data_IF_440195808232
#
_entry.id   IF_440195808232
#
_cell.length_a   1.000
_cell.length_b   1.000
_cell.length_c   1.000
_cell.angle_alpha   90.00
_cell.angle_beta   90.00
_cell.angle_gamma   90.00
#
_symmetry.space_group_name_H-M   'P 1'
#
loop_
_entity.id
_entity.type
_entity.pdbx_description
1 polymer ?
#
# COMPACT_ATOMS: atom_id res chain seq x y z
N UNK A 1 15.47 -2.35 -65.88
CA UNK A 1 16.09 -1.67 -64.64
C UNK A 1 16.78 -2.61 -63.42
N UNK A 2 17.93 -2.32 -63.13
CA UNK A 2 18.45 -2.91 -61.95
C UNK A 2 17.62 -3.01 -60.80
N UNK A 3 17.84 -4.15 -60.18
CA UNK A 3 17.23 -4.20 -58.36
C UNK A 3 17.85 -3.15 -57.78
N UNK A 4 16.95 -2.69 -56.76
CA UNK A 4 17.25 -1.88 -55.86
C UNK A 4 18.71 -2.00 -54.80
N UNK A 5 19.08 -3.38 -54.61
CA UNK A 5 20.24 -4.12 -54.67
C UNK A 5 21.46 -3.92 -54.45
N UNK A 6 20.89 -3.69 -56.33
CA UNK A 6 22.61 -3.23 -57.70
C UNK A 6 22.37 -2.20 -57.51
N UNK A 7 21.56 -0.94 -57.20
CA UNK A 7 21.27 0.12 -57.16
C UNK A 7 22.57 1.02 -55.95
N UNK A 8 22.11 0.27 -54.82
CA UNK A 8 22.96 0.39 -53.67
C UNK A 8 24.34 -0.27 -53.34
N UNK A 9 24.54 -0.84 -54.46
CA UNK A 9 25.68 -1.45 -54.50
C UNK A 9 26.46 -0.58 -55.42
N UNK A 10 25.99 0.33 -56.44
CA UNK A 10 26.36 1.16 -57.44
C UNK A 10 28.05 1.98 -56.49
N UNK A 11 28.80 2.42 -57.60
CA UNK A 11 29.77 3.41 -56.93
C UNK A 11 29.67 4.51 -56.84
N UNK A 12 28.75 5.37 -57.30
CA UNK A 12 27.93 6.38 -57.08
C UNK A 12 27.46 6.39 -55.65
N UNK A 13 26.46 5.54 -55.26
CA UNK A 13 25.72 5.29 -53.92
C UNK A 13 26.77 5.60 -53.01
N UNK A 14 27.81 4.44 -53.18
CA UNK A 14 28.83 4.58 -52.03
C UNK A 14 29.77 5.49 -51.88
N UNK A 15 30.35 6.09 -52.60
CA UNK A 15 30.47 7.44 -52.65
C UNK A 15 29.32 8.59 -51.91
N UNK A 16 28.29 8.43 -52.73
CA UNK A 16 27.53 9.41 -51.84
C UNK A 16 27.49 9.30 -50.26
N UNK A 17 27.32 8.26 -50.21
CA UNK A 17 27.30 7.05 -48.94
C UNK A 17 28.72 8.05 -47.64
N UNK A 18 29.59 7.71 -47.83
CA UNK A 18 30.82 7.98 -47.76
C UNK A 18 30.74 9.68 -47.50
N UNK A 19 30.65 10.62 -48.23
CA UNK A 19 30.60 11.98 -48.14
C UNK A 19 29.47 12.37 -47.34
N UNK A 20 28.52 11.72 -47.10
CA UNK A 20 27.43 11.69 -46.48
C UNK A 20 27.90 11.45 -45.16
N UNK A 21 28.67 10.04 -44.81
CA UNK A 21 29.10 10.11 -43.64
C UNK A 21 30.68 11.10 -42.99
N UNK A 22 31.22 11.29 -43.96
CA UNK A 22 32.17 12.62 -43.59
C UNK A 22 31.47 13.78 -43.15
N UNK A 23 30.20 14.25 -44.01
CA UNK A 23 29.79 15.29 -43.23
C UNK A 23 28.72 15.00 -41.64
N UNK A 24 29.04 13.99 -41.53
CA UNK A 24 28.30 13.89 -40.12
C UNK A 24 26.36 13.01 -40.51
N UNK A 25 26.20 13.58 -41.54
CA UNK A 25 24.47 12.91 -41.58
C UNK A 25 24.88 11.61 -42.16
N UNK A 26 25.79 10.62 -42.01
CA UNK A 26 25.64 9.31 -42.52
C UNK A 26 24.58 8.69 -41.44
N UNK A 27 23.75 8.00 -41.97
CA UNK A 27 22.89 6.73 -41.47
C UNK A 27 23.84 5.97 -40.96
N UNK A 28 24.17 5.64 -39.93
CA UNK A 28 24.91 4.78 -39.41
C UNK A 28 24.03 3.00 -38.98
N UNK A 29 23.34 2.80 -40.30
CA UNK A 29 22.47 1.67 -40.58
C UNK A 29 22.91 0.20 -41.17
N UNK A 30 24.24 0.45 -40.93
CA UNK A 30 25.09 -0.50 -41.36
C UNK A 30 26.01 -1.18 -40.23
N UNK A 31 26.46 -0.34 -39.44
CA UNK A 31 27.22 -0.34 -38.03
C UNK A 31 26.47 -1.34 -37.45
N UNK A 32 27.41 -2.41 -37.86
CA UNK A 32 26.36 -4.26 -36.33
C UNK A 32 27.02 -3.59 -34.98
N UNK A 33 26.19 -3.96 -34.56
CA UNK A 33 26.30 -3.85 -32.90
C UNK A 33 27.80 -4.24 -32.61
N UNK A 34 28.58 -4.21 -31.62
CA UNK A 34 29.60 -4.68 -30.83
C UNK A 34 29.15 -5.88 -30.23
N UNK A 35 30.04 -6.83 -30.63
CA UNK A 35 30.04 -8.24 -29.75
C UNK A 35 29.45 -7.79 -27.83
N UNK A 36 30.55 -7.12 -27.69
CA UNK A 36 30.84 -6.85 -25.78
C UNK A 36 30.37 -5.29 -26.01
N UNK A 37 29.62 -5.36 -24.54
CA UNK A 37 28.74 -3.87 -24.34
C UNK A 37 30.06 -3.32 -23.86
N UNK A 38 31.29 -4.18 -23.04
CA UNK A 38 31.98 -3.05 -21.87
C UNK A 38 33.22 -2.36 -23.20
N UNK A 39 33.16 -2.57 -24.67
CA UNK A 39 33.94 -1.81 -25.55
C UNK A 39 33.23 -0.37 -25.44
N UNK A 40 31.97 -0.37 -25.40
CA UNK A 40 31.79 1.43 -25.57
C UNK A 40 31.43 1.87 -24.37
N UNK A 41 32.08 2.91 -24.52
CA UNK A 41 32.53 3.67 -23.46
C UNK A 41 31.45 4.85 -23.40
N UNK A 42 30.67 5.32 -24.84
CA UNK A 42 30.19 6.26 -24.54
C UNK A 42 28.37 5.71 -24.60
N UNK A 43 27.59 6.60 -23.11
CA UNK A 43 26.46 6.42 -22.54
C UNK A 43 25.03 6.41 -24.13
N UNK A 44 25.95 7.77 -24.92
CA UNK A 44 24.49 7.47 -25.98
C UNK A 44 24.57 6.51 -26.95
N UNK A 45 25.87 6.01 -27.25
CA UNK A 45 25.58 4.82 -27.90
C UNK A 45 25.05 3.63 -27.14
N UNK A 46 25.67 2.91 -26.21
CA UNK A 46 25.12 2.52 -25.74
C UNK A 46 23.49 2.40 -25.31
N UNK A 47 22.96 3.66 -25.28
CA UNK A 47 21.68 3.70 -24.90
C UNK A 47 20.73 3.25 -26.89
N UNK A 48 21.33 3.74 -27.92
CA UNK A 48 20.88 3.59 -29.16
C UNK A 48 21.39 2.30 -29.45
N UNK A 49 22.23 1.22 -28.99
CA UNK A 49 22.15 -0.41 -28.80
C UNK A 49 21.32 -1.02 -28.19
N UNK A 50 20.88 -0.83 -26.77
CA UNK A 50 20.11 -0.60 -26.05
C UNK A 50 18.43 -0.96 -26.84
N UNK A 51 18.49 0.08 -27.47
CA UNK A 51 17.05 -0.03 -28.05
C UNK A 51 17.09 -0.36 -29.76
N UNK A 52 18.17 -0.59 -30.33
CA UNK A 52 17.93 -1.64 -30.95
C UNK A 52 17.86 -2.95 -30.56
N UNK A 53 18.33 -3.96 -29.72
CA UNK A 53 18.12 -4.91 -29.32
C UNK A 53 16.77 -4.92 -28.78
N UNK A 54 16.53 -4.12 -28.29
CA UNK A 54 14.59 -4.20 -27.63
C UNK A 54 14.00 -3.75 -29.26
N UNK A 55 14.45 -3.25 -30.43
CA UNK A 55 13.23 -3.60 -31.33
C UNK A 55 13.38 -4.80 -32.46
N UNK A 56 14.78 -5.52 -32.47
CA UNK A 56 15.18 -6.97 -32.80
C UNK A 56 13.95 -7.94 -31.61
N UNK A 57 13.84 -7.71 -30.47
CA UNK A 57 13.23 -8.76 -29.48
C UNK A 57 11.63 -8.54 -30.19
N UNK A 58 11.51 -7.09 -30.00
CA UNK A 58 9.86 -6.85 -30.69
C UNK A 58 9.69 -7.63 -31.80
N UNK A 59 10.32 -7.30 -33.19
CA UNK A 59 9.89 -8.18 -34.22
C UNK A 59 10.09 -9.36 -33.98
N UNK A 60 10.98 -10.35 -33.11
CA UNK A 60 11.31 -11.51 -33.01
C UNK A 60 9.66 -12.54 -32.13
N UNK A 61 9.42 -11.56 -30.87
CA UNK A 61 8.38 -11.55 -30.62
C UNK A 61 7.14 -11.92 -31.48
N UNK A 62 6.62 -10.71 -32.10
CA UNK A 62 5.60 -10.46 -33.55
C UNK A 62 5.98 -11.91 -33.91
N UNK A 63 7.20 -12.11 -34.78
CA UNK A 63 6.98 -13.44 -35.43
C UNK A 63 6.42 -14.83 -34.51
N UNK A 64 7.12 -14.98 -33.40
CA UNK A 64 7.03 -16.10 -32.50
C UNK A 64 5.03 -16.52 -33.10
N UNK A 65 4.20 -15.44 -32.99
CA UNK A 65 3.16 -15.46 -32.69
C UNK A 65 2.38 -15.49 -34.41
N UNK A 66 3.38 -16.15 -35.07
CA UNK A 66 2.51 -16.50 -36.35
C UNK A 66 1.93 -17.98 -36.44
N UNK A 67 1.02 -18.32 -36.69
CA UNK A 67 0.05 -19.77 -36.71
C UNK A 67 1.33 -20.87 -37.79
N UNK A 68 1.76 -19.74 -38.72
CA UNK A 68 2.53 -20.64 -40.04
C UNK A 68 3.80 -21.17 -39.77
N UNK A 69 3.85 -20.55 -38.72
CA UNK A 69 5.74 -21.25 -37.93
C UNK A 69 5.34 -22.66 -37.21
N UNK A 70 6.47 -23.69 -37.94
CA UNK A 70 6.82 -25.03 -37.40
C UNK A 70 7.12 -24.92 -35.95
N UNK A 71 7.08 -25.86 -34.89
CA UNK A 71 7.33 -26.19 -33.83
C UNK A 71 8.89 -25.89 -33.46
N UNK A 72 9.82 -26.28 -34.23
CA UNK A 72 11.11 -26.64 -34.49
C UNK A 72 11.13 -24.85 -34.54
N UNK A 73 11.11 -23.74 -35.05
CA UNK A 73 11.39 -22.73 -35.80
C UNK A 73 10.62 -21.86 -34.51
N UNK A 74 9.59 -22.01 -33.88
CA UNK A 74 9.43 -21.33 -32.44
C UNK A 74 10.21 -21.37 -31.34
N UNK A 75 11.19 -23.12 -31.68
CA UNK A 75 12.02 -22.62 -30.35
C UNK A 75 13.35 -22.34 -30.93
N UNK A 76 13.74 -22.27 -31.79
CA UNK A 76 14.72 -21.53 -32.06
C UNK A 76 14.84 -19.89 -32.04
N UNK A 77 13.31 -19.71 -32.44
CA UNK A 77 13.10 -18.02 -32.33
C UNK A 77 12.92 -17.61 -30.93
N UNK A 78 12.82 -18.57 -30.34
CA UNK A 78 12.56 -18.63 -28.39
C UNK A 78 14.11 -18.27 -28.39
N UNK A 79 15.34 -19.42 -28.31
CA UNK A 79 16.37 -19.09 -27.95
C UNK A 79 16.83 -17.81 -28.42
N UNK A 80 16.86 -17.43 -29.78
CA UNK A 80 17.20 -16.08 -29.83
C UNK A 80 16.98 -14.85 -29.52
N UNK A 81 15.72 -14.76 -29.05
CA UNK A 81 15.14 -14.00 -28.12
C UNK A 81 15.58 -13.94 -26.39
N UNK A 82 15.76 -15.27 -26.26
CA UNK A 82 16.40 -15.25 -25.38
C UNK A 82 18.19 -15.10 -25.13
N UNK A 83 18.93 -15.21 -26.27
CA UNK A 83 19.64 -14.66 -25.96
C UNK A 83 19.96 -13.08 -26.38
N UNK A 84 18.91 -12.51 -27.28
CA UNK A 84 18.83 -10.78 -27.13
C UNK A 84 18.09 -9.93 -26.00
N UNK A 85 17.73 -11.09 -25.22
CA UNK A 85 18.20 -10.66 -23.58
C UNK A 85 18.39 -10.80 -22.55
N UNK A 86 19.54 -11.45 -22.76
CA UNK A 86 21.07 -11.05 -22.15
C UNK A 86 21.69 -10.65 -23.08
N UNK A 87 21.92 -9.90 -24.04
CA UNK A 87 22.70 -8.80 -24.63
C UNK A 87 21.66 -7.68 -24.05
N UNK A 88 20.57 -7.23 -23.96
CA UNK A 88 20.01 -5.98 -23.17
C UNK A 88 20.33 -5.99 -21.88
N UNK A 89 20.64 -7.08 -21.28
CA UNK A 89 20.72 -7.28 -19.79
C UNK A 89 22.01 -6.68 -19.85
N UNK A 90 23.29 -6.91 -21.10
CA UNK A 90 24.59 -6.84 -20.61
C UNK A 90 24.69 -5.17 -21.31
N UNK A 91 24.03 -4.71 -22.02
CA UNK A 91 23.59 -3.03 -22.51
C UNK A 91 23.72 -2.36 -21.24
N UNK A 92 22.20 -3.15 -20.51
CA UNK A 92 21.94 -2.17 -19.50
C UNK A 92 23.07 -1.97 -18.26
N UNK A 93 23.34 -2.97 -17.86
CA UNK A 93 24.92 -3.25 -17.15
C UNK A 93 25.55 -2.29 -17.34
N UNK A 94 26.16 -2.34 -18.44
CA UNK A 94 27.04 -1.19 -19.15
C UNK A 94 26.79 0.46 -18.68
N UNK A 95 25.32 0.75 -18.99
CA UNK A 95 24.91 1.38 -19.20
C UNK A 95 24.89 1.82 -17.55
N UNK A 96 24.59 1.39 -16.43
CA UNK A 96 24.70 1.60 -15.60
C UNK A 96 26.16 1.96 -14.48
N UNK A 97 26.98 1.19 -15.10
CA UNK A 97 28.44 1.11 -15.46
C UNK A 97 28.55 2.20 -15.56
N UNK A 98 28.57 2.68 -16.73
CA UNK A 98 29.34 4.26 -16.95
C UNK A 98 28.47 5.15 -16.21
N UNK A 99 27.86 5.40 -15.06
CA UNK A 99 26.55 6.16 -14.53
C UNK A 99 25.44 6.77 -15.24
N UNK A 100 24.52 5.88 -15.99
CA UNK A 100 23.49 6.35 -16.76
C UNK A 100 22.69 5.75 -15.93
N UNK A 101 21.15 5.82 -16.59
CA UNK A 101 19.98 5.67 -15.88
C UNK A 101 19.56 4.12 -15.93
N UNK A 102 19.40 3.87 -14.63
CA UNK A 102 18.74 2.28 -14.46
C UNK A 102 17.62 1.45 -14.76
N UNK A 103 17.65 1.22 -16.27
CA UNK A 103 16.54 0.31 -16.62
C UNK A 103 16.31 -0.56 -15.98
N UNK A 104 16.12 -1.37 -15.37
CA UNK A 104 16.43 -2.41 -14.25
C UNK A 104 14.91 -2.37 -13.35
N UNK A 105 15.36 -1.36 -12.76
CA UNK A 105 14.19 -0.91 -11.83
C UNK A 105 12.85 -0.35 -12.08
N UNK A 106 12.88 0.09 -13.30
CA UNK A 106 11.71 0.88 -13.80
C UNK A 106 11.15 -0.35 -14.88
N UNK A 107 11.31 -1.04 -14.90
CA UNK A 107 10.59 -2.81 -15.60
C UNK A 107 9.65 -3.65 -15.01
N UNK A 108 8.47 -3.46 -14.67
CA UNK A 108 7.99 -4.69 -14.12
C UNK A 108 8.27 -5.98 -14.94
N UNK A 109 8.47 -7.13 -14.01
CA UNK A 109 8.69 -8.64 -14.69
C UNK A 109 7.92 -8.49 -16.07
N UNK A 110 8.19 -8.41 -16.61
CA UNK A 110 8.28 -8.44 -17.97
C UNK A 110 6.66 -9.24 -18.65
N UNK A 111 5.68 -8.33 -18.74
CA UNK A 111 4.29 -8.93 -18.42
C UNK A 111 4.19 -10.03 -20.19
N UNK A 112 3.33 -10.53 -20.44
CA UNK A 112 2.75 -10.53 -21.64
C UNK A 112 1.92 -9.91 -22.01
N UNK A 113 1.16 -9.87 -23.11
CA UNK A 113 0.15 -9.12 -24.23
C UNK A 113 -0.58 -9.67 -23.21
N UNK A 114 -1.39 -10.58 -22.50
CA UNK A 114 -2.15 -11.15 -21.69
C UNK A 114 -2.25 -10.39 -19.92
N UNK A 115 -1.11 -9.72 -19.81
CA UNK A 115 -0.96 -8.94 -18.66
C UNK A 115 -0.62 -10.23 -17.67
N UNK A 116 0.51 -11.34 -18.01
CA UNK A 116 0.43 -12.18 -16.83
C UNK A 116 1.92 -12.24 -17.13
N UNK A 117 2.55 -12.63 -15.63
CA UNK A 117 4.18 -12.67 -16.01
C UNK A 117 4.65 -14.02 -16.83
N UNK A 118 5.66 -13.73 -17.94
CA UNK A 118 6.19 -14.62 -18.64
C UNK A 118 6.60 -15.93 -17.32
N UNK A 119 5.97 -16.78 -17.38
CA UNK A 119 6.56 -17.73 -16.76
C UNK A 119 7.49 -18.47 -17.39
N UNK A 120 8.82 -18.45 -16.39
CA UNK A 120 10.25 -18.86 -16.71
C UNK A 120 10.99 -19.66 -15.43
N UNK A 121 10.90 -20.69 -16.02
CA UNK A 121 11.94 -21.57 -15.13
C UNK A 121 13.44 -21.24 -15.04
N UNK A 122 13.51 -21.00 -13.60
CA UNK A 122 15.25 -20.87 -13.56
C UNK A 122 16.07 -19.79 -14.54
N UNK A 123 15.98 -19.02 -15.00
CA UNK A 123 16.02 -17.92 -16.16
C UNK A 123 16.25 -18.08 -17.65
N UNK A 124 15.66 -19.14 -17.65
CA UNK A 124 14.88 -18.73 -19.33
C UNK A 124 13.34 -18.76 -19.51
N UNK A 125 13.32 -18.11 -20.12
CA UNK A 125 11.86 -17.42 -21.09
C UNK A 125 10.95 -18.45 -22.08
N UNK A 126 9.67 -18.40 -21.95
CA UNK A 126 9.21 -18.94 -23.56
C UNK A 126 8.06 -17.51 -23.53
N UNK A 127 8.04 -17.28 -24.47
CA UNK A 127 7.30 -16.04 -25.45
C UNK A 127 6.34 -16.36 -26.28
N UNK A 128 4.70 -15.86 -26.48
CA UNK A 128 3.65 -16.41 -27.02
C UNK A 128 3.48 -17.62 -26.99
N UNK A 129 3.46 -18.04 -28.36
CA UNK A 129 3.20 -19.60 -28.40
C UNK A 129 4.78 -20.85 -28.60
N UNK A 130 5.67 -19.93 -28.66
CA UNK A 130 6.45 -21.30 -27.22
C UNK A 130 6.10 -21.59 -26.37
N UNK A 131 4.63 -20.82 -25.58
CA UNK A 131 4.31 -22.17 -24.46
C UNK A 131 3.76 -23.04 -24.26
N UNK A 132 2.93 -23.39 -25.97
CA UNK A 132 1.90 -24.10 -26.13
C UNK A 132 3.36 -25.14 -26.83
N UNK A 133 3.97 -25.34 -26.86
CA UNK A 133 4.88 -26.34 -27.37
C UNK A 133 4.89 -27.77 -26.33
N UNK A 134 4.73 -29.31 -26.98
CA UNK A 134 4.66 -30.21 -26.02
C UNK A 134 5.82 -29.79 -25.73
N UNK A 135 5.79 -30.26 -24.13
CA UNK A 135 6.43 -30.75 -23.35
C UNK A 135 6.72 -29.11 -22.71
N UNK A 136 7.02 -28.09 -23.19
CA UNK A 136 7.15 -26.49 -22.49
C UNK A 136 5.69 -26.39 -21.95
N UNK A 137 4.51 -26.29 -22.19
CA UNK A 137 3.44 -26.11 -21.26
C UNK A 137 3.00 -27.08 -20.62
N UNK A 138 3.47 -28.53 -20.79
CA UNK A 138 3.75 -29.41 -19.49
C UNK A 138 4.01 -28.80 -18.15
N UNK A 139 5.61 -28.26 -18.44
CA UNK A 139 6.45 -27.83 -17.47
C UNK A 139 5.38 -26.79 -16.73
N UNK A 140 5.41 -25.46 -17.62
CA UNK A 140 4.67 -24.68 -16.89
C UNK A 140 3.94 -24.96 -16.41
N UNK A 141 2.29 -25.53 -16.44
CA UNK A 141 1.07 -26.08 -16.24
C UNK A 141 1.81 -26.96 -14.65
N UNK A 142 3.14 -27.84 -14.15
CA UNK A 142 3.38 -28.39 -13.14
C UNK A 142 4.27 -27.40 -12.16
N UNK A 143 4.74 -26.64 -13.20
CA UNK A 143 5.32 -25.58 -12.38
C UNK A 143 4.37 -24.62 -10.99
N UNK A 144 3.55 -24.42 -12.16
CA UNK A 144 2.41 -23.63 -11.49
C UNK A 144 1.62 -24.24 -10.15
N UNK A 145 1.49 -25.33 -10.77
CA UNK A 145 1.25 -26.13 -9.57
C UNK A 145 1.36 -26.94 -8.16
N UNK A 146 3.46 -26.58 -8.31
CA UNK A 146 3.93 -26.74 -7.86
C UNK A 146 4.09 -25.63 -6.92
N UNK A 147 3.71 -24.29 -7.36
CA UNK A 147 3.95 -22.94 -6.48
C UNK A 147 2.83 -22.79 -6.09
N UNK A 148 1.37 -23.19 -6.47
CA UNK A 148 0.26 -22.58 -5.58
C UNK A 148 -0.09 -24.24 -4.35
N UNK A 149 0.92 -25.27 -4.32
CA UNK A 149 0.92 -26.50 -3.61
C UNK A 149 2.11 -25.58 -2.58
N UNK A 150 2.97 -24.90 -2.96
CA UNK A 150 3.87 -24.14 -1.97
C UNK A 150 3.20 -23.17 -1.32
N UNK A 151 2.61 -22.09 -2.04
CA UNK A 151 1.62 -21.32 -1.25
C UNK A 151 0.52 -22.25 -0.60
N UNK A 152 -0.32 -22.67 -1.01
CA UNK A 152 -1.22 -23.42 -0.01
C UNK A 152 -0.94 -24.04 1.28
N UNK A 153 1.31 -24.77 1.35
CA UNK A 153 1.80 -25.08 2.21
C UNK A 153 2.25 -24.00 3.51
N UNK A 154 2.53 -23.04 2.57
CA UNK A 154 2.62 -21.41 3.07
C UNK A 154 1.43 -21.49 4.10
N UNK A 155 0.54 -21.24 3.66
CA UNK A 155 -1.24 -20.90 4.03
C UNK A 155 -1.40 -21.96 4.86
N UNK A 156 -1.53 -23.10 4.88
CA UNK A 156 -1.62 -24.41 5.44
C UNK A 156 -1.02 -24.14 6.88
N UNK A 157 0.66 -24.04 7.02
CA UNK A 157 1.54 -23.66 8.02
C UNK A 157 0.82 -22.31 8.81
N UNK A 158 0.39 -21.48 8.16
CA UNK A 158 0.42 -20.22 8.88
C UNK A 158 -1.21 -20.41 9.44
N UNK A 159 -2.04 -20.91 8.65
CA UNK A 159 -3.47 -21.32 9.14
C UNK A 159 -3.50 -21.97 10.25
N UNK A 160 -2.69 -22.84 10.59
CA UNK A 160 -2.28 -23.76 12.00
C UNK A 160 -1.65 -23.30 13.35
N UNK A 161 -1.77 -21.53 13.04
CA UNK A 161 -1.51 -20.61 13.76
C UNK A 161 -2.13 -19.59 13.74
N UNK A 162 -3.19 -19.69 13.65
CA UNK A 162 -4.38 -18.39 13.68
C UNK A 162 -5.06 -18.99 14.44
N UNK A 163 -5.56 -20.44 14.44
CA UNK A 163 -6.86 -20.25 15.42
C UNK A 163 -6.16 -21.37 16.93
N UNK A 164 -5.28 -20.69 17.29
CA UNK A 164 -4.62 -20.79 18.72
C UNK A 164 -5.61 -20.77 20.05
N UNK A 165 -5.63 -22.22 20.79
CA UNK A 165 -6.59 -21.79 22.03
C UNK A 165 -6.30 -20.27 22.53
N UNK A 166 -6.48 -19.64 23.33
CA UNK A 166 -6.99 -19.24 24.36
C UNK A 166 -5.35 -18.99 25.63
N UNK A 167 -5.50 -20.31 25.91
CA UNK A 167 -4.45 -20.95 27.00
C UNK A 167 -3.38 -20.74 25.89
N UNK A 168 -2.67 -20.50 24.23
CA UNK A 168 -1.57 -20.33 24.02
C UNK A 168 -1.38 -18.74 24.40
N UNK A 169 -1.99 -18.21 24.59
CA UNK A 169 -2.13 -16.32 24.85
C UNK A 169 -1.52 -16.24 26.09
N UNK A 170 -2.04 -17.69 27.07
CA UNK A 170 -2.01 -17.19 28.41
C UNK A 170 -2.97 -16.88 28.97
N UNK A 171 -4.17 -16.20 28.50
CA UNK A 171 -5.55 -15.72 29.08
C UNK A 171 -5.91 -16.82 29.60
N UNK A 172 -5.61 -17.68 30.24
CA UNK A 172 -6.20 -18.74 31.04
C UNK A 172 -5.27 -18.31 32.25
N UNK A 173 -4.11 -18.19 32.60
CA UNK A 173 -3.23 -17.95 33.79
C UNK A 173 -3.97 -16.77 34.76
N UNK A 174 -4.82 -16.40 34.19
CA UNK A 174 -5.94 -15.44 35.61
C UNK A 174 -6.21 -15.97 36.17
N UNK A 175 -7.32 -17.12 35.43
CA UNK A 175 -8.17 -18.13 36.07
C UNK A 175 -7.82 -18.78 37.23
N UNK A 176 -6.81 -19.38 37.52
CA UNK A 176 -5.93 -20.19 38.49
C UNK A 176 -6.51 -19.20 39.97
N UNK A 177 -6.43 -17.71 39.96
CA UNK A 177 -6.73 -17.00 41.04
C UNK A 177 -5.14 -16.61 42.12
N UNK A 178 -3.99 -17.71 41.69
CA UNK A 178 -3.06 -17.20 41.93
C UNK A 178 -2.65 -15.83 42.53
N UNK A 179 -2.78 -15.52 40.96
CA UNK A 179 -2.36 -14.04 40.78
C UNK A 179 -3.07 -12.71 41.86
N UNK A 180 -4.90 -13.19 41.64
CA UNK A 180 -5.58 -12.62 42.56
C UNK A 180 -5.16 -12.42 44.33
N UNK A 181 -4.74 -13.94 44.40
CA UNK A 181 -4.25 -14.18 45.73
C UNK A 181 -2.71 -13.19 46.39
N UNK A 182 -2.00 -13.27 45.53
CA UNK A 182 -0.87 -12.15 45.39
C UNK A 182 -0.57 -10.89 45.62
N UNK A 183 -1.71 -10.93 44.62
CA UNK A 183 -2.33 -8.88 44.26
C UNK A 183 -3.34 -8.75 45.71
N UNK A 184 -3.88 -9.34 46.60
CA UNK A 184 -4.45 -9.17 47.81
C UNK A 184 -3.35 -9.19 48.97
N UNK A 185 -2.65 -10.05 48.19
CA UNK A 185 -1.34 -10.08 50.17
C UNK A 185 -0.61 -8.79 49.73
N UNK A 186 -0.12 -8.12 48.79
CA UNK A 186 0.37 -7.11 48.83
C UNK A 186 -0.60 -5.88 48.53
N UNK A 187 -1.62 -5.94 48.53
CA UNK A 187 -2.38 -4.50 49.06
C UNK A 187 -2.53 -4.40 50.11
N UNK A 188 -2.95 -5.91 51.26
CA UNK A 188 -2.68 -5.53 52.43
C UNK A 188 -1.46 -5.24 53.36
N UNK A 189 -0.36 -5.53 52.50
CA UNK A 189 0.97 -5.24 53.38
C UNK A 189 1.03 -3.11 52.60
N UNK A 190 0.86 -3.04 51.12
CA UNK A 190 1.01 -1.33 51.10
C UNK A 190 -0.01 -0.93 51.87
N UNK A 191 -1.45 -1.19 52.22
CA UNK A 191 -2.69 -0.75 53.32
C UNK A 191 -2.19 -0.50 54.43
N UNK A 192 -1.54 -1.45 54.86
CA UNK A 192 -0.63 -1.56 56.94
C UNK A 192 0.62 -0.54 56.41
N UNK A 193 1.61 -0.50 55.61
CA UNK A 193 2.63 0.51 55.57
C UNK A 193 1.87 2.02 55.37
N UNK A 194 1.24 2.40 54.53
CA UNK A 194 0.59 3.21 54.18
C UNK A 194 0.07 4.41 55.69
N UNK A 195 -1.14 3.03 55.91
CA UNK A 195 -1.53 3.22 56.92
C UNK A 195 -0.32 3.66 58.61
N UNK A 196 -0.08 3.13 58.49
CA UNK A 196 1.34 3.25 59.56
C UNK A 196 2.06 4.51 59.10
N UNK A 197 2.58 4.97 58.07
CA UNK A 197 3.34 6.02 58.07
C UNK A 197 1.92 7.00 58.23
N UNK A 198 1.10 6.83 57.57
CA UNK A 198 -0.25 7.92 58.24
C UNK A 198 -0.53 8.59 59.63
N UNK A 199 0.05 7.59 60.39
CA UNK A 199 -0.38 7.68 61.86
C UNK A 199 0.60 8.03 62.85
N UNK A 200 2.07 7.36 62.33
CA UNK A 200 3.43 8.30 62.62
C UNK A 200 2.73 10.09 62.31
N UNK A 201 2.84 9.98 61.14
CA UNK A 201 2.85 12.03 60.52
C UNK A 201 1.62 12.32 61.55
N UNK A 202 0.72 12.03 62.05
CA UNK A 202 -0.50 12.35 62.73
C UNK A 202 0.65 12.31 64.27
N UNK A 203 1.68 11.91 65.10
CA UNK A 203 2.29 11.46 66.08
C UNK A 203 1.75 10.67 66.80
N UNK A 204 1.12 9.56 66.47
CA UNK A 204 0.81 8.20 67.30
C UNK A 204 2.36 7.79 67.37
N UNK A 205 2.52 7.35 68.66
CA UNK A 205 3.64 6.25 68.72
C UNK A 205 3.83 4.86 69.51
N UNK A 206 4.29 4.10 69.19
CA UNK A 206 4.22 2.91 69.99
C UNK A 206 3.26 2.01 70.36
N UNK A 207 2.36 1.51 71.88
CA UNK A 207 1.66 0.58 71.21
C UNK A 207 -0.21 1.36 70.63
N UNK A 208 -0.06 2.04 70.38
CA UNK A 208 -1.56 2.60 69.51
C UNK A 208 -1.18 2.02 68.00
N UNK A 209 -0.10 2.16 67.35
CA UNK A 209 0.07 1.78 66.29
C UNK A 209 -0.47 0.80 65.66
N UNK A 210 -0.04 -0.90 66.55
CA UNK A 210 -0.19 -2.14 66.35
C UNK A 210 -1.71 -2.22 66.56
N UNK A 211 -2.38 -1.73 67.70
CA UNK A 211 -3.71 -1.55 68.32
C UNK A 211 -4.59 -0.93 66.50
N UNK A 212 -4.04 0.03 66.07
CA UNK A 212 -4.92 0.70 65.13
C UNK A 212 -4.82 -0.37 63.41
N UNK A 213 -3.56 -1.45 63.25
CA UNK A 213 -3.47 -2.13 62.08
C UNK A 213 -5.23 -2.97 62.51
N UNK A 214 -5.92 -3.00 63.26
CA UNK A 214 -7.16 -3.73 63.16
C UNK A 214 -8.36 -2.95 63.40
N UNK A 215 -8.46 -1.91 63.41
CA UNK A 215 -9.46 -0.95 63.49
C UNK A 215 -9.76 -0.01 62.49
N UNK A 216 -8.69 -0.16 61.52
CA UNK A 216 -8.86 0.75 60.16
C UNK A 216 -9.10 -0.41 58.96
N UNK A 217 -9.97 -1.25 58.65
CA UNK A 217 -10.02 -1.84 57.54
C UNK A 217 -9.74 -1.35 55.89
N UNK A 218 -9.31 -1.89 55.31
CA UNK A 218 -8.86 -1.98 54.36
C UNK A 218 -10.43 -1.65 53.03
N UNK A 219 -9.96 -0.42 52.81
CA UNK A 219 -11.67 0.22 52.15
C UNK A 219 -11.55 -1.07 50.54
N UNK A 220 -11.86 -2.36 50.71
CA UNK A 220 -12.34 -2.92 49.10
C UNK A 220 -13.83 -2.59 49.25
N UNK A 221 -14.06 -1.63 48.32
CA UNK A 221 -15.48 -1.82 47.82
C UNK A 221 -15.89 -2.86 47.33
N UNK A 222 -17.38 -3.51 47.79
CA UNK A 222 -17.83 -5.29 47.46
C UNK A 222 -17.96 -4.38 45.86
N UNK A 223 -17.10 -4.47 44.97
CA UNK A 223 -16.62 -4.36 43.49
C UNK A 223 -17.65 -5.83 43.66
N UNK A 224 -19.42 -5.87 42.93
CA UNK A 224 -20.08 -6.71 42.64
C UNK A 224 -19.61 -7.37 41.91
N UNK A 225 -19.03 -8.47 41.50
CA UNK A 225 -17.97 -9.73 40.64
C UNK A 225 -19.00 -9.26 39.18
N UNK A 226 -18.60 -8.70 38.38
CA UNK A 226 -19.21 -9.05 36.79
C UNK A 226 -19.24 -10.20 36.76
N UNK A 227 -20.79 -10.23 36.08
CA UNK A 227 -21.59 -11.79 36.74
C UNK A 227 -20.91 -13.15 35.82
N UNK A 228 -21.39 -14.15 36.43
CA UNK A 228 -20.74 -15.43 35.66
C UNK A 228 -20.97 -15.54 34.30
N UNK A 229 -20.73 -16.72 33.57
CA UNK A 229 -20.68 -16.79 32.18
C UNK A 229 -21.93 -16.66 31.69
N UNK A 230 -22.10 -15.73 30.61
CA UNK A 230 -22.93 -15.47 29.31
C UNK A 230 -23.05 -16.60 28.67
N UNK A 231 -24.11 -17.59 29.09
CA UNK A 231 -24.23 -18.47 28.27
C UNK A 231 -24.98 -18.18 27.14
N UNK A 232 -24.22 -19.23 26.27
CA UNK A 232 -25.02 -19.03 24.90
C UNK A 232 -25.75 -19.85 24.41
N UNK A 233 -26.96 -19.11 24.32
CA UNK A 233 -28.74 -19.17 23.77
C UNK A 233 -28.77 -17.87 23.77
N UNK A 234 -28.33 -17.47 22.59
CA UNK A 234 -29.50 -16.32 21.76
C UNK A 234 -29.78 -17.52 20.23
N UNK A 235 -30.35 -17.95 20.55
CA UNK A 235 -30.93 -18.82 19.03
C UNK A 235 -30.91 -18.07 17.96
N UNK A 236 -30.09 -18.66 16.76
CA UNK A 236 -30.37 -17.80 15.12
C UNK A 236 -31.73 -17.76 14.66
N UNK A 237 -32.02 -16.31 14.37
CA UNK A 237 -33.01 -16.10 13.33
C UNK A 237 -32.34 -15.57 12.63
N UNK A 238 -31.65 -15.77 11.36
CA UNK A 238 -31.20 -15.26 10.40
C UNK A 238 -32.42 -15.11 9.65
N UNK A 239 -32.79 -13.84 9.26
CA UNK A 239 -33.59 -13.49 7.89
C UNK A 239 -32.81 -13.39 6.86
N UNK A 240 -33.52 -14.22 5.91
CA UNK A 240 -32.26 -14.40 4.54
C UNK A 240 -32.55 -13.32 3.77
N UNK A 241 -31.11 -12.74 3.94
CA UNK A 241 -31.12 -11.70 2.79
C UNK A 241 -30.75 -12.45 1.22
N UNK A 242 -31.46 -11.73 0.30
CA UNK A 242 -31.57 -12.11 -1.02
C UNK A 242 -30.35 -11.63 -1.75
N UNK A 243 -29.46 -12.79 -2.65
CA UNK A 243 -28.78 -12.51 -3.88
C UNK A 243 -29.19 -11.49 -4.67
N UNK A 244 -27.82 -10.40 -4.85
CA UNK A 244 -27.82 -9.74 -6.16
C UNK A 244 -26.14 -9.64 -6.45
N UNK A 245 -25.97 -9.78 -7.44
CA UNK A 245 -24.49 -10.37 -8.28
C UNK A 245 -23.83 -9.43 -8.43
N UNK A 246 -22.78 -9.12 -8.32
CA UNK A 246 -21.67 -7.68 -8.31
C UNK A 246 -21.73 -7.14 -9.88
N UNK A 247 -21.20 -6.15 -10.39
CA UNK A 247 -20.86 -6.07 -11.68
C UNK A 247 -19.80 -4.72 -11.70
N UNK A 248 -18.69 -4.44 -12.11
CA UNK A 248 -17.58 -3.64 -12.78
C UNK A 248 -18.35 -2.29 -13.74
N UNK A 249 -17.29 -1.90 -14.18
CA UNK A 249 -17.66 0.06 -14.12
C UNK A 249 -18.34 0.14 -15.77
N UNK A 250 -18.93 1.03 -15.83
CA UNK A 250 -19.16 1.94 -16.91
C UNK A 250 -19.15 2.77 -16.71
N UNK A 251 -18.24 3.44 -17.53
CA UNK A 251 -17.74 5.03 -18.07
C UNK A 251 -18.82 5.64 -19.01
N UNK A 252 -19.84 6.58 -19.09
CA UNK A 252 -19.69 7.46 -20.22
C UNK A 252 -19.96 8.82 -20.01
N UNK A 253 -19.35 9.70 -20.69
CA UNK A 253 -19.67 11.13 -20.43
C UNK A 253 -20.52 11.22 -21.43
N UNK A 254 -21.31 12.73 -21.60
CA UNK A 254 -21.59 13.11 -22.22
C UNK A 254 -22.12 14.86 -22.08
N UNK A 255 -21.32 15.46 -22.78
CA UNK A 255 -21.72 17.09 -22.29
C UNK A 255 -22.58 17.75 -22.61
N UNK A 256 -23.01 18.86 -21.74
CA UNK A 256 -24.33 20.10 -22.79
C UNK A 256 -24.54 20.91 -21.90
N UNK A 257 -23.90 21.98 -21.06
CA UNK A 257 -24.24 23.45 -21.48
C UNK A 257 -25.56 24.45 -21.10
N UNK A 258 -25.31 24.91 -19.67
CA UNK A 258 -25.55 26.33 -19.48
C UNK A 258 -27.07 26.62 -19.18
N UNK A 259 -27.78 26.96 -18.48
CA UNK A 259 -29.21 28.06 -18.36
C UNK A 259 -29.33 27.94 -16.96
N UNK A 260 -29.42 29.50 -16.73
CA UNK A 260 -29.51 30.82 -15.52
C UNK A 260 -30.51 30.41 -14.58
N UNK A 261 -30.44 31.05 -13.39
CA UNK A 261 -31.90 31.69 -12.91
C UNK A 261 -32.48 30.90 -11.50
N UNK A 262 -32.10 31.53 -10.05
CA UNK A 262 -32.54 32.13 -9.21
C UNK A 262 -33.79 30.89 -8.34
N UNK A 263 -32.98 31.14 -6.96
CA UNK A 263 -33.70 31.34 -6.02
C UNK A 263 -34.49 29.96 -4.99
N UNK A 264 -33.79 29.84 -3.78
CA UNK A 264 -34.50 29.47 -2.46
C UNK A 264 -35.13 28.20 -2.47
N UNK A 265 -34.54 27.47 -1.72
CA UNK A 265 -35.52 27.29 -0.32
C UNK A 265 -34.33 25.71 0.81
N UNK A 266 -34.57 26.55 1.58
CA UNK A 266 -33.66 25.85 3.36
C UNK A 266 -34.12 24.52 3.34
N UNK A 267 -33.01 23.67 3.51
CA UNK A 267 -33.18 22.48 4.54
C UNK A 267 -31.96 22.73 5.40
N UNK A 268 -32.63 22.56 6.73
CA UNK A 268 -31.39 22.53 8.23
C UNK A 268 -31.06 21.39 8.23
N UNK A 269 -29.89 20.86 8.46
CA UNK A 269 -29.40 19.89 8.94
C UNK A 269 -29.73 19.71 10.36
N UNK A 270 -30.32 18.93 11.02
CA UNK A 270 -30.01 18.28 12.15
C UNK A 270 -29.63 16.91 12.68
N UNK A 271 -28.43 17.52 12.32
CA UNK A 271 -27.19 16.29 12.66
C UNK A 271 -26.38 16.76 13.87
N UNK A 272 -26.18 17.57 14.09
CA UNK A 272 -24.82 18.14 14.50
C UNK A 272 -24.77 18.39 16.37
N UNK A 273 -25.82 18.89 16.65
CA UNK A 273 -26.42 18.95 18.00
C UNK A 273 -26.51 17.88 19.24
N UNK A 274 -26.79 16.88 18.56
CA UNK A 274 -26.78 15.54 19.60
C UNK A 274 -25.84 14.32 19.67
N UNK A 275 -24.43 15.05 18.84
CA UNK A 275 -23.22 14.56 19.19
C UNK A 275 -22.43 15.15 20.33
N UNK A 276 -22.51 16.64 20.23
CA UNK A 276 -22.44 17.13 21.25
C UNK A 276 -22.46 17.35 22.72
N UNK A 277 -23.89 17.40 23.01
CA UNK A 277 -24.17 16.55 24.31
C UNK A 277 -23.91 15.54 24.78
N UNK A 278 -23.47 14.53 24.18
CA UNK A 278 -23.13 12.73 24.38
C UNK A 278 -21.61 13.38 25.01
N UNK A 279 -20.98 14.13 24.23
CA UNK A 279 -19.33 14.47 24.83
C UNK A 279 -19.74 14.96 26.10
N UNK A 280 -20.19 16.07 26.28
CA UNK A 280 -20.52 16.73 27.15
C UNK A 280 -20.78 16.20 28.56
N UNK A 281 -21.76 15.53 28.79
CA UNK A 281 -22.06 14.57 29.50
C UNK A 281 -20.76 13.47 30.15
N UNK A 282 -20.33 12.99 28.87
CA UNK A 282 -19.22 11.89 29.67
C UNK A 282 -18.26 12.93 30.13
N UNK A 283 -17.41 14.25 29.57
CA UNK A 283 -16.37 15.23 30.03
C UNK A 283 -17.32 15.45 31.98
N UNK A 284 -18.13 15.62 32.08
CA UNK A 284 -18.75 16.12 33.66
C UNK A 284 -18.60 14.73 34.38
N UNK A 285 -18.94 13.66 33.69
CA UNK A 285 -18.47 12.32 34.40
C UNK A 285 -17.04 12.19 34.77
N UNK A 286 -16.12 12.56 34.61
CA UNK A 286 -14.47 12.77 34.51
C UNK A 286 -14.13 13.66 35.71
N UNK A 287 -14.80 14.47 35.60
CA UNK A 287 -14.07 16.01 35.92
C UNK A 287 -14.82 16.93 37.17
N UNK A 288 -14.97 16.42 38.32
CA UNK A 288 -15.83 16.39 39.42
C UNK A 288 -15.55 17.96 39.97
N UNK A 289 -14.47 18.33 39.55
CA UNK A 289 -13.95 19.33 40.28
C UNK A 289 -14.49 20.98 40.12
N UNK A 290 -14.93 20.96 38.69
CA UNK A 290 -15.21 22.33 38.20
C UNK A 290 -16.53 22.47 37.91
N UNK A 291 -17.57 23.75 38.02
CA UNK A 291 -18.60 24.36 37.62
C UNK A 291 -18.86 24.15 36.28
N UNK A 292 -20.45 23.47 35.55
CA UNK A 292 -20.25 23.06 34.97
C UNK A 292 -20.21 24.49 33.19
N UNK A 293 -20.45 25.55 33.94
CA UNK A 293 -20.26 27.07 33.32
C UNK A 293 -19.10 27.68 32.54
N UNK A 294 -18.29 26.88 32.99
CA UNK A 294 -16.60 27.18 33.44
C UNK A 294 -15.88 26.09 31.96
N UNK A 295 -16.89 24.69 31.72
CA UNK A 295 -16.68 23.60 30.85
C UNK A 295 -17.08 23.82 29.64
N UNK A 296 -17.98 24.57 29.18
CA UNK A 296 -18.71 25.41 27.99
C UNK A 296 -17.13 25.92 27.17
N UNK A 297 -17.12 25.05 26.26
CA UNK A 297 -16.42 26.08 25.34
C UNK A 297 -17.05 27.68 24.77
N UNK A 298 -16.04 28.26 24.77
CA UNK A 298 -15.78 29.67 24.32
C UNK A 298 -16.75 29.93 23.28
N UNK A 299 -17.70 30.80 23.20
CA UNK A 299 -18.94 30.85 21.86
C UNK A 299 -17.63 31.14 20.74
N UNK A 300 -17.50 30.76 19.60
CA UNK A 300 -16.70 31.24 18.48
C UNK A 300 -18.01 31.27 17.82
N UNK A 301 -17.52 32.98 16.87
CA UNK A 301 -18.39 33.71 16.55
C UNK A 301 -19.08 32.88 14.84
N UNK A 302 -19.90 33.50 14.58
CA UNK A 302 -20.63 32.43 13.53
C UNK A 302 -20.00 33.85 12.08
N UNK A 303 -19.65 32.70 10.98
CA UNK A 303 -19.43 33.68 9.69
C UNK A 303 -19.55 35.02 9.00
N UNK A 304 -21.65 35.02 9.49
CA UNK A 304 -21.63 36.43 9.32
C UNK A 304 -21.67 37.26 10.51
N UNK A 305 -21.21 36.93 11.59
CA UNK A 305 -20.70 37.84 12.77
C UNK A 305 -19.34 38.23 12.44
N UNK A 306 -18.50 37.26 11.64
CA UNK A 306 -16.99 37.58 11.74
C UNK A 306 -17.03 38.67 10.47
N UNK A 307 -18.13 38.27 9.62
CA UNK A 307 -18.10 38.97 8.22
C UNK A 307 -18.43 41.00 8.45
N UNK A 308 -19.36 40.95 9.28
CA UNK A 308 -19.80 41.80 9.43
C UNK A 308 -19.06 43.09 10.69
N UNK A 309 -18.08 42.22 11.84
CA UNK A 309 -16.91 42.90 12.06
C UNK A 309 -15.67 43.44 11.51
N UNK A 310 -15.75 42.52 10.51
CA UNK A 310 -14.40 43.10 9.43
C UNK A 310 -14.61 43.99 8.73
N UNK A 311 -16.47 44.10 8.59
CA UNK A 311 -17.13 45.28 7.67
C UNK A 311 -16.75 46.70 8.63
N UNK A 312 -17.06 46.35 9.91
CA UNK A 312 -17.26 47.73 10.97
C UNK A 312 -15.51 47.84 10.63
N UNK A 313 -14.74 47.27 11.04
CA UNK A 313 -13.58 47.29 11.13
C UNK A 313 -12.95 47.88 10.21
N UNK A 314 -13.08 47.72 8.90
CA UNK A 314 -13.09 48.34 7.57
C UNK A 314 -13.34 50.05 7.53
N UNK A 315 -14.63 49.99 7.91
CA UNK A 315 -15.09 51.35 7.81
C UNK A 315 -14.88 52.26 8.50
N UNK A 316 -14.26 51.73 10.26
CA UNK A 316 -13.87 52.66 10.99
C UNK A 316 -11.68 53.49 10.65
N UNK A 317 -11.38 52.00 10.23
CA UNK A 317 -10.32 52.62 9.48
C UNK A 317 -10.52 53.33 8.41
N UNK A 318 -11.20 53.33 7.73
CA UNK A 318 -11.68 54.36 6.37
C UNK A 318 -11.88 55.60 7.09
N UNK A 319 -12.88 55.45 7.97
CA UNK A 319 -13.34 56.77 8.29
C UNK A 319 -11.96 57.39 9.53
N UNK A 320 -11.24 57.24 9.79
CA UNK A 320 -9.77 58.18 10.93
C UNK A 320 -9.44 58.20 9.64
N UNK A 321 -8.95 57.55 8.69
CA UNK A 321 -8.14 57.91 7.48
C UNK A 321 -8.90 59.38 6.15
N UNK A 322 -9.80 59.04 6.35
CA UNK A 322 -10.57 60.57 5.76
C UNK A 322 -10.73 61.54 6.30
N UNK A 323 -11.42 61.45 7.89
CA UNK A 323 -11.23 62.32 8.96
C UNK A 323 -10.48 62.99 9.93
N UNK A 324 -9.65 61.94 9.88
CA UNK A 324 -7.96 62.44 11.00
C UNK A 324 -8.19 61.28 12.30
#
# INVERSE_FOLDING_TARGET
>A
MARNEEKAQSMLYRFREAQAAELGFGTRKNERRPRLASSVKDLKECERWRGEVLREISRKVSKIQDFGLTDYEVRDLNDEINKLLREKNHWENQIIALGGANYKRGVPRMMDDSGKEVPGSRGYKYFGRAKDLPGVKELLERSTETEEQRESFRATKYRRFMDQSPAYYGDEDERDGVLLAEEAAEERRDWSERLRKNLLDLGCEGQELDSAEGVWPMPRAEAQAPGAPVDDKVGNKRKESKQVQGRGPKRARKDGVAGDEMNSDTAEGEGADEDNEQVDVLVSSYLFALPVAQLQAPKVPDRTEIETFLLQARKQALRSEYIG
#
